data_IF_611287330603
#
_entry.id   IF_611287330603
#
_cell.length_a   1.000
_cell.length_b   1.000
_cell.length_c   1.000
_cell.angle_alpha   90.00
_cell.angle_beta   90.00
_cell.angle_gamma   90.00
#
_symmetry.space_group_name_H-M   'P 1'
#
loop_
_entity.id
_entity.type
_entity.pdbx_description
1 polymer ?
#
# COMPACT_ATOMS: atom_id res chain seq x y z
N UNK A 1 43.91 -53.03 7.01
CA UNK A 1 44.19 -52.29 5.65
C UNK A 1 42.55 -51.41 5.53
N UNK A 2 42.32 -50.64 6.31
CA UNK A 2 42.67 -49.97 6.86
C UNK A 2 43.48 -48.54 5.17
N UNK A 3 43.66 -47.32 5.05
CA UNK A 3 43.38 -46.29 5.99
C UNK A 3 43.33 -44.83 5.28
N UNK A 4 42.41 -43.42 5.33
CA UNK A 4 41.42 -42.86 6.37
C UNK A 4 40.42 -42.17 5.20
N UNK A 5 39.33 -41.41 6.16
CA UNK A 5 38.61 -40.73 6.08
C UNK A 5 39.19 -38.99 5.46
N UNK A 6 38.03 -37.88 4.12
CA UNK A 6 38.48 -37.31 4.77
C UNK A 6 36.77 -36.35 4.55
N UNK A 7 36.23 -35.64 6.05
CA UNK A 7 35.04 -35.37 6.23
C UNK A 7 34.85 -33.53 5.67
N UNK A 8 34.13 -33.32 5.10
CA UNK A 8 33.62 -31.65 5.04
C UNK A 8 32.81 -31.40 6.05
N UNK A 9 32.78 -30.09 6.40
CA UNK A 9 31.98 -29.75 7.55
C UNK A 9 30.88 -28.81 6.66
N UNK A 10 30.10 -29.32 6.42
CA UNK A 10 28.45 -28.30 5.90
C UNK A 10 27.21 -28.64 5.69
N UNK A 11 27.06 -30.45 5.88
CA UNK A 11 25.78 -31.07 6.00
C UNK A 11 25.10 -31.27 6.94
N UNK A 12 25.09 -30.76 8.14
CA UNK A 12 24.56 -30.76 9.18
C UNK A 12 23.61 -29.71 9.40
N UNK A 13 23.42 -28.70 8.86
CA UNK A 13 22.93 -27.49 8.57
C UNK A 13 21.48 -27.06 8.32
N UNK A 14 21.61 -28.03 7.09
CA UNK A 14 20.17 -28.10 6.23
C UNK A 14 18.82 -29.14 6.26
N UNK A 15 18.94 -29.69 7.60
CA UNK A 15 18.07 -30.72 8.29
C UNK A 15 16.93 -30.41 8.83
N UNK A 16 16.78 -29.07 9.34
CA UNK A 16 15.86 -28.60 10.14
C UNK A 16 14.39 -27.74 10.25
N UNK A 17 14.48 -28.01 8.74
CA UNK A 17 13.48 -26.76 8.14
C UNK A 17 12.14 -27.86 7.52
N UNK A 18 11.78 -29.43 7.19
CA UNK A 18 11.21 -29.93 6.55
C UNK A 18 10.40 -30.80 7.89
N UNK A 19 9.54 -30.19 8.03
CA UNK A 19 8.37 -30.96 8.89
C UNK A 19 7.48 -30.17 8.95
N UNK A 20 6.17 -29.95 8.39
CA UNK A 20 4.81 -29.18 8.94
C UNK A 20 3.63 -29.89 7.93
N UNK A 21 2.34 -30.17 8.94
CA UNK A 21 1.36 -31.34 8.34
C UNK A 21 0.61 -30.28 7.77
N UNK A 22 0.08 -30.77 6.27
CA UNK A 22 -1.23 -30.00 5.34
C UNK A 22 -2.28 -30.72 6.53
N UNK A 23 -3.12 -29.36 6.54
CA UNK A 23 -4.86 -29.71 6.84
C UNK A 23 -5.65 -28.56 5.98
N UNK A 24 -6.67 -29.29 5.62
CA UNK A 24 -7.71 -28.72 5.15
C UNK A 24 -8.48 -28.51 5.94
N UNK A 25 -9.28 -26.71 5.83
CA UNK A 25 -10.60 -26.38 6.76
C UNK A 25 -11.69 -25.32 6.21
N UNK A 26 -12.67 -25.87 6.21
CA UNK A 26 -13.62 -25.28 4.78
C UNK A 26 -13.98 -23.97 5.65
N UNK A 27 -14.61 -22.68 4.89
CA UNK A 27 -15.43 -21.75 4.88
C UNK A 27 -16.42 -21.78 5.74
N UNK A 28 -16.37 -20.47 6.56
CA UNK A 28 -17.67 -20.38 7.66
C UNK A 28 -17.77 -18.81 8.08
N UNK A 29 -18.71 -18.04 6.80
CA UNK A 29 -18.81 -16.70 7.54
C UNK A 29 -20.04 -16.27 8.93
N UNK A 30 -19.25 -15.43 9.23
CA UNK A 30 -20.15 -14.98 10.70
C UNK A 30 -20.42 -13.81 10.76
N UNK A 31 -20.43 -12.44 9.99
CA UNK A 31 -20.72 -11.24 10.51
C UNK A 31 -21.25 -10.75 11.71
N UNK A 32 -20.29 -10.00 12.69
CA UNK A 32 -20.72 -9.60 13.51
C UNK A 32 -20.97 -7.74 13.48
N UNK A 33 -21.50 -7.00 14.04
CA UNK A 33 -21.55 -5.33 13.57
C UNK A 33 -21.24 -4.48 15.00
N UNK A 34 -19.80 -4.11 14.75
CA UNK A 34 -19.14 -3.48 15.83
C UNK A 34 -19.14 -1.52 15.35
N UNK A 35 -20.01 -0.91 15.85
CA UNK A 35 -19.91 0.76 15.67
C UNK A 35 -19.54 1.75 17.43
N UNK A 36 -18.95 2.18 16.92
CA UNK A 36 -18.70 3.19 17.74
C UNK A 36 -17.28 3.05 19.15
N UNK A 37 -16.21 3.45 17.96
CA UNK A 37 -14.80 3.63 18.59
C UNK A 37 -14.46 4.97 18.96
N UNK A 38 -15.63 5.86 19.32
CA UNK A 38 -15.01 7.10 20.12
C UNK A 38 -16.23 7.62 21.65
N UNK A 39 -16.12 6.82 22.39
CA UNK A 39 -15.97 6.63 23.81
C UNK A 39 -15.23 5.99 24.56
N UNK A 40 -14.33 6.14 25.80
CA UNK A 40 -13.41 5.83 26.26
C UNK A 40 -14.38 4.20 27.37
N UNK A 41 -13.59 3.41 26.86
CA UNK A 41 -13.47 2.04 28.11
C UNK A 41 -12.28 0.92 27.78
N UNK A 42 -11.05 1.19 27.59
CA UNK A 42 -10.63 0.39 28.41
C UNK A 42 -8.88 0.99 28.92
N UNK A 43 -8.68 1.89 30.13
CA UNK A 43 -7.58 2.25 30.73
C UNK A 43 -6.70 0.60 30.97
N UNK A 44 -5.72 0.42 30.15
CA UNK A 44 -4.37 -0.39 30.18
C UNK A 44 -3.38 -0.04 30.62
N UNK A 45 -2.55 0.30 32.09
CA UNK A 45 -1.37 1.27 32.00
C UNK A 45 -0.11 -0.08 31.71
N UNK A 46 -0.03 -0.18 30.77
CA UNK A 46 1.37 -1.02 29.99
C UNK A 46 2.57 -0.59 30.15
N UNK A 47 2.93 -0.63 31.58
CA UNK A 47 4.40 -0.34 31.61
C UNK A 47 5.15 -1.72 31.36
N UNK A 48 5.27 -2.13 30.06
CA UNK A 48 5.86 -3.56 30.01
C UNK A 48 5.50 -3.45 28.37
N UNK A 49 7.12 -3.14 27.84
CA UNK A 49 7.24 -3.29 26.58
C UNK A 49 6.62 -4.41 25.15
N UNK A 50 5.50 -3.74 24.21
CA UNK A 50 4.83 -4.70 23.52
C UNK A 50 5.53 -5.82 22.73
N UNK A 51 6.76 -5.41 22.65
CA UNK A 51 7.70 -6.46 21.79
C UNK A 51 8.10 -7.41 23.16
N UNK A 52 8.01 -7.44 24.12
CA UNK A 52 7.99 -9.10 24.79
C UNK A 52 7.70 -10.00 24.37
N UNK A 53 6.95 -10.46 23.24
CA UNK A 53 6.86 -11.99 22.86
C UNK A 53 8.59 -12.26 21.83
N UNK A 54 8.19 -13.70 22.77
CA UNK A 54 9.47 -14.56 21.99
C UNK A 54 9.33 -14.14 20.16
N UNK A 55 8.60 -14.28 19.87
CA UNK A 55 8.54 -13.95 18.49
C UNK A 55 9.27 -13.27 17.93
N UNK A 56 8.81 -11.86 18.56
CA UNK A 56 10.02 -10.95 17.94
C UNK A 56 11.35 -11.15 18.20
N UNK A 57 11.74 -11.50 19.35
CA UNK A 57 13.11 -11.76 18.82
C UNK A 57 13.82 -12.86 17.76
N UNK A 58 12.98 -13.76 17.11
CA UNK A 58 12.86 -14.66 16.18
C UNK A 58 12.82 -13.76 15.04
N UNK A 59 12.01 -13.30 14.89
CA UNK A 59 12.08 -11.95 13.69
C UNK A 59 13.28 -11.07 13.77
N UNK A 60 13.77 -10.55 15.03
CA UNK A 60 14.97 -9.60 14.82
C UNK A 60 16.07 -10.72 14.30
N UNK A 61 16.05 -12.02 14.78
CA UNK A 61 17.38 -13.23 14.33
C UNK A 61 17.00 -12.99 12.69
N UNK A 62 15.73 -13.38 12.29
CA UNK A 62 15.61 -13.86 10.92
C UNK A 62 16.15 -12.37 10.03
N UNK A 63 15.38 -11.15 10.06
CA UNK A 63 15.64 -9.82 9.85
C UNK A 63 17.32 -9.60 9.99
N UNK A 64 18.14 -10.21 11.03
CA UNK A 64 19.53 -10.29 10.65
C UNK A 64 20.10 -10.29 9.53
N UNK A 65 19.73 -11.74 9.78
CA UNK A 65 20.22 -12.61 8.35
C UNK A 65 19.80 -12.15 7.07
N UNK A 66 18.79 -11.63 7.09
CA UNK A 66 17.88 -11.30 6.05
C UNK A 66 19.08 -10.11 4.96
N UNK A 67 19.19 -9.06 6.15
CA UNK A 67 20.11 -7.47 6.04
C UNK A 67 21.77 -8.05 5.42
N UNK A 68 22.37 -9.73 6.03
CA UNK A 68 23.50 -9.78 5.33
C UNK A 68 23.15 -10.45 4.21
N UNK A 69 22.39 -10.97 3.37
CA UNK A 69 22.04 -11.81 2.29
C UNK A 69 22.84 -10.73 0.75
N UNK A 70 23.44 -11.59 0.39
CA UNK A 70 23.67 -10.65 -0.94
C UNK A 70 22.18 -10.28 -1.90
N UNK A 71 22.52 -9.83 -3.40
CA UNK A 71 20.98 -9.62 -4.12
C UNK A 71 20.89 -10.98 -4.65
N UNK A 72 21.76 -11.68 -5.15
CA UNK A 72 21.45 -13.07 -5.51
C UNK A 72 20.72 -14.31 -4.85
N UNK A 73 21.15 -14.24 -3.26
CA UNK A 73 20.91 -14.99 -2.40
C UNK A 73 19.02 -14.28 -2.35
N UNK A 74 18.77 -13.21 -2.38
CA UNK A 74 17.34 -12.68 -2.18
C UNK A 74 16.74 -13.36 -2.94
N UNK A 75 16.91 -12.85 -4.30
CA UNK A 75 16.19 -13.29 -5.61
C UNK A 75 15.94 -14.60 -5.56
N UNK A 76 17.17 -15.58 -5.44
CA UNK A 76 16.68 -17.61 -4.71
C UNK A 76 15.50 -17.65 -3.66
N UNK A 77 15.92 -16.91 -3.00
CA UNK A 77 14.96 -17.06 -1.44
C UNK A 77 13.15 -16.63 -2.37
N UNK A 78 13.29 -15.63 -2.72
CA UNK A 78 12.02 -14.54 -3.44
C UNK A 78 11.51 -15.90 -4.34
N UNK A 79 12.31 -15.98 -5.26
CA UNK A 79 11.63 -17.19 -6.63
C UNK A 79 11.44 -18.52 -5.43
N UNK A 80 11.69 -19.25 -4.64
CA UNK A 80 11.74 -19.94 -3.67
C UNK A 80 10.21 -19.98 -2.92
N UNK A 81 9.99 -18.97 -3.17
CA UNK A 81 8.79 -18.79 -2.52
C UNK A 81 7.79 -18.31 -3.33
N UNK A 82 8.03 -18.40 -4.81
CA UNK A 82 7.45 -17.82 -5.46
C UNK A 82 6.99 -16.28 -5.77
N UNK A 83 7.09 -15.43 -5.05
CA UNK A 83 7.63 -13.92 -4.78
C UNK A 83 8.11 -13.24 -5.88
N UNK A 84 8.01 -11.68 -6.45
CA UNK A 84 8.44 -10.87 -7.19
C UNK A 84 10.00 -10.96 -7.05
N UNK A 85 10.86 -10.92 -7.51
CA UNK A 85 12.27 -10.82 -7.90
C UNK A 85 12.59 -9.83 -8.61
N UNK A 86 11.65 -8.48 -8.93
CA UNK A 86 12.28 -7.46 -9.63
C UNK A 86 12.58 -6.27 -8.02
N UNK A 87 13.08 -4.97 -8.42
CA UNK A 87 13.37 -4.09 -7.93
C UNK A 87 14.98 -4.06 -7.03
N UNK A 88 15.41 -3.25 -6.20
CA UNK A 88 16.68 -2.80 -5.75
C UNK A 88 16.90 -3.38 -4.30
N UNK A 89 17.74 -3.88 -4.16
CA UNK A 89 18.46 -4.64 -2.61
C UNK A 89 17.56 -4.50 -1.48
N UNK A 90 17.38 -3.28 -1.19
CA UNK A 90 16.54 -3.00 -0.15
C UNK A 90 15.17 -3.28 -0.23
N UNK A 91 14.20 -3.35 -1.71
CA UNK A 91 13.22 -3.58 -1.82
C UNK A 91 12.79 -5.10 -1.76
N UNK A 92 14.12 -6.22 -1.83
CA UNK A 92 14.20 -7.22 -1.75
C UNK A 92 14.45 -7.88 -0.41
N UNK A 93 14.77 -7.03 0.08
CA UNK A 93 15.18 -7.06 1.74
C UNK A 93 13.21 -7.02 2.25
N UNK A 94 13.21 -6.08 1.94
CA UNK A 94 12.05 -5.58 2.77
C UNK A 94 10.86 -6.57 2.65
N UNK A 95 10.57 -7.31 1.48
CA UNK A 95 9.23 -8.09 0.67
C UNK A 95 9.83 -9.61 1.38
N UNK A 96 11.26 -9.97 1.71
CA UNK A 96 11.65 -10.86 2.25
C UNK A 96 11.22 -11.18 3.88
N UNK A 97 11.37 -10.10 4.42
CA UNK A 97 11.29 -9.76 5.96
C UNK A 97 10.07 -9.95 6.26
N UNK A 98 9.34 -8.96 5.33
CA UNK A 98 7.98 -8.93 5.24
C UNK A 98 6.97 -10.51 5.28
N UNK A 99 7.37 -11.36 4.53
CA UNK A 99 7.17 -12.56 4.38
C UNK A 99 7.34 -13.36 5.49
N UNK A 100 8.41 -13.53 6.03
CA UNK A 100 8.69 -14.30 6.94
C UNK A 100 8.11 -13.69 8.20
N UNK A 101 7.60 -12.44 8.74
CA UNK A 101 7.05 -11.76 9.64
C UNK A 101 5.10 -12.42 9.44
N UNK A 102 5.15 -12.60 8.15
CA UNK A 102 4.17 -12.57 7.89
C UNK A 102 3.56 -14.26 8.35
N UNK A 103 4.82 -14.98 8.08
CA UNK A 103 4.61 -16.29 8.28
C UNK A 103 4.56 -16.61 9.97
N UNK A 104 5.37 -15.74 10.17
CA UNK A 104 5.79 -16.36 11.97
C UNK A 104 4.15 -15.75 12.72
N UNK A 105 3.88 -14.69 12.50
CA UNK A 105 2.64 -13.83 13.26
C UNK A 105 1.65 -14.70 12.70
N UNK A 106 0.89 -15.45 11.69
CA UNK A 106 -0.06 -15.77 10.82
C UNK A 106 -0.34 -17.59 11.78
N UNK A 107 1.06 -18.33 12.05
CA UNK A 107 0.86 -19.42 12.98
C UNK A 107 0.49 -18.75 14.33
N UNK A 108 0.22 -17.99 14.84
CA UNK A 108 0.42 -17.44 15.87
C UNK A 108 -1.65 -16.74 16.50
N UNK A 109 -1.81 -15.99 15.61
CA UNK A 109 -3.02 -15.60 15.15
C UNK A 109 -3.84 -15.97 14.17
N UNK A 110 -5.02 -16.77 14.50
CA UNK A 110 -6.45 -17.26 14.36
C UNK A 110 -7.35 -16.47 14.20
N UNK A 111 -7.55 -15.14 14.85
CA UNK A 111 -9.03 -14.25 15.61
C UNK A 111 -7.95 -12.72 15.35
N UNK A 112 -7.65 -11.57 14.55
CA UNK A 112 -6.75 -10.71 14.49
C UNK A 112 -8.35 -10.11 13.73
N UNK A 113 -9.26 -9.21 14.06
CA UNK A 113 -10.31 -8.75 13.21
C UNK A 113 -9.57 -7.22 12.83
N UNK A 114 -9.85 -7.29 11.29
CA UNK A 114 -9.08 -6.53 10.13
C UNK A 114 -9.47 -5.12 10.31
N UNK A 115 -8.85 -4.36 11.08
CA UNK A 115 -9.35 -2.60 10.83
C UNK A 115 -8.78 -2.26 9.89
N UNK A 116 -8.05 -2.41 9.00
CA UNK A 116 -7.63 -2.05 7.45
C UNK A 116 -8.79 -0.95 7.22
N UNK A 117 -8.87 -0.47 6.39
CA UNK A 117 -9.23 0.27 5.16
C UNK A 117 -9.97 -1.08 3.89
N UNK A 118 -10.96 -1.11 3.61
CA UNK A 118 -11.89 -1.45 2.52
C UNK A 118 -11.47 -1.02 1.51
N UNK A 119 -11.11 0.37 1.28
CA UNK A 119 -10.96 0.68 -0.18
C UNK A 119 -9.49 1.83 0.01
N UNK A 120 -9.14 1.87 -1.19
CA UNK A 120 -7.87 3.31 -1.03
C UNK A 120 -8.04 4.01 -2.52
N UNK A 121 -8.61 5.19 -2.20
CA UNK A 121 -9.03 6.19 -2.77
C UNK A 121 -7.80 6.93 -3.38
N UNK A 122 -7.25 6.63 -4.51
CA UNK A 122 -6.24 7.24 -4.76
C UNK A 122 -6.34 8.51 -6.04
N UNK A 123 -6.01 9.29 -5.75
CA UNK A 123 -6.07 10.98 -6.28
C UNK A 123 -4.46 11.32 -6.56
N UNK A 124 -4.36 12.07 -8.07
CA UNK A 124 -3.42 12.20 -8.33
C UNK A 124 -3.74 13.65 -9.40
N UNK A 125 -3.54 15.01 -8.86
CA UNK A 125 -3.94 15.58 -9.01
C UNK A 125 -3.13 17.06 -10.30
N UNK A 126 -3.47 16.80 -11.93
CA UNK A 126 -3.05 17.64 -12.79
C UNK A 126 -3.46 18.85 -12.63
N UNK A 127 -2.87 20.24 -12.41
CA UNK A 127 -3.22 21.50 -12.27
C UNK A 127 -2.66 22.21 -13.28
N UNK A 128 -3.06 23.56 -13.53
CA UNK A 128 -2.14 24.69 -14.71
C UNK A 128 -0.71 24.83 -14.02
N UNK A 129 0.45 25.31 -15.11
CA UNK A 129 1.35 25.39 -14.60
C UNK A 129 1.99 26.41 -15.82
N UNK A 130 3.26 26.86 -15.45
CA UNK A 130 4.29 27.74 -16.43
C UNK A 130 5.31 27.11 -16.30
N UNK A 131 6.54 27.11 -17.44
CA UNK A 131 7.87 27.00 -17.11
C UNK A 131 8.94 27.50 -16.38
N UNK A 132 9.63 26.88 -15.72
CA UNK A 132 10.21 27.03 -14.51
C UNK A 132 9.89 27.20 -13.49
N UNK A 133 8.03 26.89 -13.41
CA UNK A 133 7.49 26.85 -12.08
C UNK A 133 7.73 28.11 -10.88
N UNK A 134 7.05 29.49 -11.21
CA UNK A 134 7.36 30.56 -10.51
C UNK A 134 6.39 30.61 -9.07
N UNK A 135 6.89 30.45 -8.43
CA UNK A 135 6.54 30.30 -6.85
C UNK A 135 5.58 31.50 -6.56
N UNK A 136 5.03 32.52 -7.33
CA UNK A 136 3.94 33.55 -7.32
C UNK A 136 2.86 32.78 -7.98
N UNK A 137 3.01 31.53 -8.88
CA UNK A 137 1.82 31.35 -10.04
C UNK A 137 0.71 30.60 -9.16
N UNK A 138 -0.29 31.07 -9.80
CA UNK A 138 -1.90 30.06 -9.26
C UNK A 138 -1.94 29.10 -9.75
N UNK A 139 -1.64 28.33 -9.13
CA UNK A 139 -2.04 26.50 -9.77
C UNK A 139 -3.95 26.77 -9.19
N UNK A 140 -4.30 26.16 -10.27
CA UNK A 140 -5.62 25.96 -10.73
C UNK A 140 -5.76 24.14 -11.23
N UNK A 141 -6.82 22.84 -10.24
CA UNK A 141 -6.63 21.65 -10.70
C UNK A 141 -7.27 21.66 -11.67
N UNK A 142 -6.76 21.20 -13.30
CA UNK A 142 -6.98 20.82 -14.36
C UNK A 142 -7.71 19.99 -14.80
N UNK A 143 -7.30 18.43 -13.89
CA UNK A 143 -7.89 16.78 -13.94
C UNK A 143 -8.13 16.82 -12.64
N UNK A 144 -9.17 15.72 -12.34
CA UNK A 144 -9.71 14.94 -11.04
C UNK A 144 -9.63 13.76 -11.21
N UNK A 145 -8.60 13.05 -11.32
CA UNK A 145 -8.63 11.70 -11.13
C UNK A 145 -8.98 10.63 -9.84
N UNK A 146 -9.85 9.65 -9.75
CA UNK A 146 -9.81 8.87 -8.55
C UNK A 146 -9.99 7.33 -8.74
N UNK A 147 -9.18 6.73 -8.50
CA UNK A 147 -8.88 5.12 -8.75
C UNK A 147 -9.13 4.54 -7.52
N UNK A 148 -10.42 3.30 -7.58
CA UNK A 148 -10.68 2.95 -6.25
C UNK A 148 -10.16 1.23 -6.34
N UNK A 149 -9.27 1.65 -5.24
CA UNK A 149 -8.42 0.20 -5.17
C UNK A 149 -9.51 -0.54 -3.85
N UNK A 150 -9.34 -1.93 -4.01
CA UNK A 150 -10.03 -2.64 -3.28
C UNK A 150 -8.49 -3.42 -2.04
N UNK A 151 -8.88 -3.27 -1.01
CA UNK A 151 -7.36 -3.60 -0.14
C UNK A 151 -7.39 -5.35 -0.15
N UNK A 152 -8.53 -6.02 -0.15
CA UNK A 152 -8.86 -7.14 0.18
C UNK A 152 -8.37 -7.81 -0.85
N UNK A 153 -8.56 -8.28 -2.14
CA UNK A 153 -8.35 -8.20 -3.55
C UNK A 153 -7.01 -7.96 -4.10
N UNK A 154 -6.68 -6.90 -3.24
CA UNK A 154 -5.48 -5.85 -4.37
C UNK A 154 -5.54 -5.30 -5.50
N UNK A 155 -7.09 -5.47 -6.34
CA UNK A 155 -7.42 -5.12 -7.35
C UNK A 155 -8.45 -3.74 -8.00
N UNK A 156 -7.98 -2.99 -9.04
CA UNK A 156 -8.91 -1.66 -8.84
C UNK A 156 -10.48 -1.97 -9.43
N UNK A 157 -11.05 -1.70 -8.98
CA UNK A 157 -12.55 -1.82 -8.76
C UNK A 157 -13.77 -0.97 -10.01
N UNK A 158 -13.07 0.57 -9.75
CA UNK A 158 -13.44 1.52 -11.03
C UNK A 158 -12.42 3.00 -10.69
N UNK A 159 -12.45 3.42 -11.70
CA UNK A 159 -11.93 4.90 -12.51
C UNK A 159 -12.68 5.92 -12.26
N UNK A 160 -12.62 6.99 -11.82
CA UNK A 160 -13.53 8.27 -12.06
C UNK A 160 -12.39 9.36 -12.56
N UNK A 161 -12.71 10.10 -13.70
CA UNK A 161 -11.93 11.05 -14.46
C UNK A 161 -12.44 11.88 -14.88
N UNK A 162 -12.30 13.06 -14.81
CA UNK A 162 -13.11 14.56 -15.17
C UNK A 162 -11.69 15.34 -15.41
N UNK A 163 -12.02 16.17 -16.55
CA UNK A 163 -11.49 17.56 -16.56
C UNK A 163 -12.26 18.80 -15.83
N UNK A 164 -11.48 19.40 -15.59
CA UNK A 164 -11.73 20.67 -14.90
C UNK A 164 -11.09 21.79 -15.37
N UNK A 165 -12.40 23.30 -15.36
CA UNK A 165 -12.06 24.46 -16.21
C UNK A 165 -11.21 25.45 -15.06
N UNK A 166 -10.55 25.61 -15.41
CA UNK A 166 -9.66 26.67 -14.36
C UNK A 166 -10.56 28.35 -14.60
N UNK A 167 -10.72 29.40 -14.00
CA UNK A 167 -11.97 30.45 -13.62
C UNK A 167 -10.32 31.43 -13.59
N UNK A 168 -9.02 31.32 -13.47
CA UNK A 168 -8.17 32.55 -13.13
C UNK A 168 -7.01 32.63 -14.01
N UNK A 169 -6.61 31.72 -14.24
CA UNK A 169 -5.14 31.56 -15.69
C UNK A 169 -6.34 30.20 -16.48
N UNK A 170 -7.35 30.70 -17.16
CA UNK A 170 -7.98 29.95 -18.04
C UNK A 170 -7.56 29.79 -19.31
N UNK A 171 -6.46 30.13 -19.79
CA UNK A 171 -5.12 29.40 -21.03
C UNK A 171 -4.52 28.73 -20.53
N UNK A 172 -4.23 27.36 -20.62
CA UNK A 172 -2.90 26.26 -20.55
C UNK A 172 -1.63 27.12 -21.07
N UNK A 173 -0.78 27.12 -20.20
CA UNK A 173 0.51 27.12 -21.45
C UNK A 173 1.33 26.09 -22.25
N UNK A 174 1.74 26.83 -23.25
CA UNK A 174 2.60 25.49 -24.07
C UNK A 174 3.12 24.47 -22.96
N UNK A 175 3.72 24.75 -21.96
CA UNK A 175 4.61 24.36 -21.11
C UNK A 175 3.72 23.19 -20.48
N UNK A 176 2.22 23.24 -19.56
CA UNK A 176 1.44 22.80 -18.83
C UNK A 176 0.63 21.66 -20.28
N UNK A 177 0.39 22.14 -21.68
CA UNK A 177 -0.32 21.28 -22.67
C UNK A 177 0.95 20.20 -22.53
N UNK A 178 1.88 20.52 -22.66
CA UNK A 178 3.16 19.87 -23.20
C UNK A 178 3.64 18.50 -22.15
N UNK A 179 3.49 18.96 -20.91
CA UNK A 179 3.77 18.18 -19.40
C UNK A 179 2.08 17.41 -19.36
N UNK A 180 1.17 17.44 -19.35
CA UNK A 180 0.22 17.49 -18.66
C UNK A 180 -0.45 16.53 -20.62
N UNK A 181 -0.47 16.50 -20.99
CA UNK A 181 -1.02 16.30 -22.43
C UNK A 181 -2.76 16.68 -22.55
N UNK A 182 -3.05 17.66 -21.35
CA UNK A 182 -4.10 18.15 -21.48
C UNK A 182 -4.67 19.52 -22.35
N UNK A 183 -5.27 19.22 -23.33
CA UNK A 183 -5.48 20.22 -24.49
C UNK A 183 -6.17 21.16 -24.05
N UNK A 184 -6.03 22.46 -24.31
CA UNK A 184 -7.72 23.51 -24.42
C UNK A 184 -8.83 23.52 -24.25
N UNK A 185 -8.98 22.66 -25.26
CA UNK A 185 -10.62 22.13 -25.93
C UNK A 185 -10.95 21.22 -24.66
N UNK A 186 -10.30 20.63 -23.69
CA UNK A 186 -10.49 19.72 -22.99
C UNK A 186 -10.98 20.89 -21.48
N UNK A 187 -10.13 21.42 -21.20
CA UNK A 187 -10.75 22.54 -20.39
C UNK A 187 -11.41 23.50 -20.61
N UNK A 188 -11.89 23.86 -21.94
CA UNK A 188 -13.25 24.71 -22.21
C UNK A 188 -14.36 24.40 -22.15
N UNK A 189 -14.57 22.85 -22.76
CA UNK A 189 -15.29 22.37 -22.51
C UNK A 189 -16.07 21.53 -21.41
N UNK A 190 -14.52 21.55 -20.01
CA UNK A 190 -15.02 21.13 -19.17
C UNK A 190 -15.86 21.89 -17.72
N UNK A 191 -16.60 21.00 -17.02
CA UNK A 191 -17.05 21.87 -15.61
C UNK A 191 -16.06 22.59 -14.40
N UNK A 192 -16.69 23.42 -14.21
CA UNK A 192 -15.74 23.95 -12.97
C UNK A 192 -15.49 22.85 -11.92
N UNK A 193 -14.66 23.64 -11.02
CA UNK A 193 -13.90 22.64 -10.04
C UNK A 193 -14.96 22.25 -8.76
N UNK A 194 -16.38 23.49 -8.53
CA UNK A 194 -17.16 22.69 -7.59
C UNK A 194 -18.53 21.72 -8.12
N UNK A 195 -18.55 21.90 -9.53
CA UNK A 195 -19.40 20.80 -10.48
C UNK A 195 -18.59 19.53 -9.79
N UNK A 196 -17.13 19.60 -10.61
CA UNK A 196 -16.51 18.25 -11.02
C UNK A 196 -16.56 17.60 -9.50
N UNK A 197 -16.68 18.25 -8.58
CA UNK A 197 -16.01 17.60 -6.87
C UNK A 197 -17.17 17.48 -6.45
N UNK A 198 -18.49 17.84 -6.78
CA UNK A 198 -19.57 17.52 -6.53
C UNK A 198 -19.89 16.32 -7.31
N UNK A 199 -19.71 15.91 -8.58
CA UNK A 199 -19.19 14.54 -9.13
C UNK A 199 -18.75 13.72 -8.70
N UNK A 200 -17.79 13.64 -7.81
CA UNK A 200 -16.98 12.58 -7.52
C UNK A 200 -17.39 12.43 -5.79
N UNK A 201 -17.63 13.23 -5.16
CA UNK A 201 -18.57 12.84 -3.89
C UNK A 201 -19.57 12.34 -4.08
N UNK A 202 -20.54 12.02 -5.74
CA UNK A 202 -21.67 11.60 -5.60
C UNK A 202 -21.38 10.00 -6.13
N UNK A 203 -20.43 9.66 -6.97
CA UNK A 203 -19.64 8.77 -7.55
C UNK A 203 -19.01 7.67 -5.89
N UNK A 204 -18.01 8.62 -5.00
CA UNK A 204 -18.01 8.26 -3.55
C UNK A 204 -18.84 7.55 -3.18
N UNK A 205 -20.14 8.34 -2.65
CA UNK A 205 -21.64 7.89 -2.17
C UNK A 205 -22.17 6.55 -2.70
N UNK A 206 -22.12 6.36 -4.49
CA UNK A 206 -22.62 5.39 -5.13
C UNK A 206 -21.72 4.18 -4.86
N UNK A 207 -20.40 4.34 -4.18
CA UNK A 207 -19.79 3.06 -3.68
C UNK A 207 -20.05 2.69 -2.02
N UNK A 208 -20.26 3.24 -1.55
CA UNK A 208 -20.77 3.21 -0.16
C UNK A 208 -19.45 3.71 0.34
N UNK A 209 -19.17 4.26 0.27
CA UNK A 209 -17.30 4.94 0.72
C UNK A 209 -17.67 5.96 1.94
N UNK A 210 -17.55 5.04 3.62
CA UNK A 210 -17.35 6.04 4.62
C UNK A 210 -18.28 5.62 5.03
N UNK A 211 -20.18 4.76 4.32
CA UNK A 211 -20.79 4.35 5.41
C UNK A 211 -21.35 3.29 5.65
N UNK A 212 -20.82 2.13 4.18
CA UNK A 212 -20.31 0.62 4.32
C UNK A 212 -18.94 0.02 4.53
N UNK A 213 -18.28 0.73 3.85
CA UNK A 213 -16.78 0.66 3.63
C UNK A 213 -16.10 1.45 4.41
N UNK A 214 -15.12 1.12 4.97
CA UNK A 214 -14.05 1.83 5.48
C UNK A 214 -12.80 2.21 4.15
N UNK A 215 -12.79 3.35 4.14
CA UNK A 215 -11.84 3.98 3.41
C UNK A 215 -10.76 4.81 3.72
N UNK A 216 -9.58 5.29 3.05
CA UNK A 216 -8.67 6.23 3.01
C UNK A 216 -8.82 6.67 1.52
N UNK A 217 -7.76 8.23 1.83
CA UNK A 217 -7.55 8.78 0.42
C UNK A 217 -5.71 8.37 0.50
N UNK A 218 -5.53 8.62 -0.63
CA UNK A 218 -4.07 8.36 -0.77
C UNK A 218 -3.94 9.04 -2.28
N UNK A 219 -2.75 10.04 -2.16
CA UNK A 219 -1.79 11.12 -3.09
C UNK A 219 -0.81 10.39 -3.44
N UNK A 220 0.15 10.92 -4.46
CA UNK A 220 1.61 11.14 -4.52
C UNK A 220 1.83 12.51 -3.88
N UNK A 221 2.51 12.05 -2.72
CA UNK A 221 2.85 13.41 -2.27
C UNK A 221 2.14 14.06 -1.53
N UNK A 222 2.83 15.70 -0.97
CA UNK A 222 2.14 15.96 -0.03
C UNK A 222 1.66 17.66 -0.60
N UNK A 223 1.51 17.60 -1.83
CA UNK A 223 1.52 18.85 -2.30
C UNK A 223 -0.09 19.01 -2.58
N UNK A 224 -0.48 17.83 -2.21
CA UNK A 224 -2.15 18.16 -2.82
C UNK A 224 -2.70 17.90 -1.79
N UNK A 225 -2.49 17.82 -0.19
CA UNK A 225 -3.49 17.69 0.46
C UNK A 225 -3.57 19.56 1.22
N UNK A 226 -2.56 20.19 0.97
CA UNK A 226 -2.21 21.79 1.05
C UNK A 226 -3.92 22.45 1.32
N UNK A 227 -4.43 22.88 2.01
CA UNK A 227 -5.62 24.10 2.02
C UNK A 227 -4.98 25.38 2.18
N UNK A 228 -5.27 26.12 1.16
CA UNK A 228 -4.77 27.36 1.45
C UNK A 228 -5.55 28.30 2.36
#
# INVERSE_FOLDING_TARGET
MEDEQSRQPGDEAVRLCEEAPRRNLAKKQLNRFDGQETKGSKFITSNGSDFSDPIYKEIAITNGCINRMSKEELRAKLSEFKLETRGVKDVLKKRLKNYYKKQKLMLKESNCTDSYYDYICIIDFEATCEEGNPPEFIHEIIEFPVVLLNTHTLEIEDTFQQYVKPEINTQLSDFCISLTGITQDQVDRADTFPQVLKKVIDWMKLKELGTKYKYCILTDGFLEAKPN
#
